data_IF_336639011507
#
_entry.id   IF_336639011507
#
_cell.length_a   1.000
_cell.length_b   1.000
_cell.length_c   1.000
_cell.angle_alpha   90.00
_cell.angle_beta   90.00
_cell.angle_gamma   90.00
#
_symmetry.space_group_name_H-M   'P 1'
#
loop_
_entity.id
_entity.type
_entity.pdbx_description
1 polymer ?
#
# COMPACT_ATOMS: atom_id res chain seq x y z
N UNK A 1 -1.59 25.89 10.09
CA UNK A 1 -1.83 25.02 8.76
C UNK A 1 -1.45 24.96 7.40
N UNK A 2 -0.60 26.01 7.22
CA UNK A 2 0.06 25.80 5.93
C UNK A 2 0.86 24.69 5.57
N UNK A 3 1.57 24.43 6.55
CA UNK A 3 2.57 23.25 6.45
C UNK A 3 2.02 21.98 6.22
N UNK A 4 0.99 21.58 6.94
CA UNK A 4 0.13 20.14 6.56
C UNK A 4 -0.55 19.97 5.45
N UNK A 5 -0.70 20.72 4.77
CA UNK A 5 -0.87 20.58 3.32
C UNK A 5 0.11 20.20 2.12
N UNK A 6 1.46 21.25 2.64
CA UNK A 6 2.60 20.83 1.56
C UNK A 6 3.11 19.49 1.89
N UNK A 7 2.84 19.00 3.42
CA UNK A 7 3.37 18.06 4.08
C UNK A 7 2.27 16.53 3.02
N UNK A 8 0.93 16.71 3.04
CA UNK A 8 0.21 15.70 2.34
C UNK A 8 0.47 15.37 1.43
N UNK A 9 0.56 17.02 0.45
CA UNK A 9 0.76 17.00 -1.35
C UNK A 9 2.33 16.43 -1.08
N UNK A 10 3.32 16.50 -0.28
CA UNK A 10 4.58 15.84 -0.71
C UNK A 10 4.45 14.56 -0.75
N UNK A 11 3.80 13.87 0.48
CA UNK A 11 3.48 11.91 0.60
C UNK A 11 2.61 12.00 -0.30
N UNK A 12 1.74 12.56 -1.22
CA UNK A 12 0.78 12.07 -2.23
C UNK A 12 1.68 12.32 -4.00
N UNK A 13 2.78 13.17 -3.99
CA UNK A 13 3.36 13.30 -5.16
C UNK A 13 4.53 11.99 -5.11
N UNK A 14 4.82 12.00 -3.80
CA UNK A 14 6.26 10.84 -4.09
C UNK A 14 5.80 9.81 -4.06
N UNK A 15 4.10 9.33 -4.03
CA UNK A 15 3.54 8.28 -4.47
C UNK A 15 3.02 7.85 -5.46
N UNK A 16 3.10 8.92 -6.16
CA UNK A 16 2.11 8.85 -7.69
C UNK A 16 3.91 8.74 -8.56
N UNK A 17 4.45 9.37 -8.23
CA UNK A 17 6.03 8.90 -8.69
C UNK A 17 6.74 7.52 -8.82
N UNK A 18 6.57 6.95 -7.60
CA UNK A 18 6.75 5.30 -7.57
C UNK A 18 5.73 4.76 -8.51
N UNK A 19 4.77 5.11 -9.05
CA UNK A 19 3.87 4.54 -10.15
C UNK A 19 4.52 4.18 -11.52
N UNK A 20 5.22 5.65 -12.37
CA UNK A 20 5.38 5.85 -13.24
C UNK A 20 6.49 4.94 -13.96
N UNK A 21 6.27 4.10 -14.85
CA UNK A 21 7.36 3.99 -15.82
C UNK A 21 8.23 2.83 -15.83
N UNK A 22 7.85 1.52 -15.90
CA UNK A 22 9.40 0.54 -16.42
C UNK A 22 8.46 -0.05 -17.28
N UNK A 23 9.34 0.05 -18.74
CA UNK A 23 9.36 -1.11 -19.55
C UNK A 23 9.76 -3.06 -18.75
N UNK A 24 8.62 -3.39 -20.00
CA UNK A 24 9.48 -4.65 -19.16
C UNK A 24 10.48 -5.45 -19.98
N UNK A 25 11.72 -6.04 -19.57
CA UNK A 25 13.12 -6.71 -20.08
C UNK A 25 12.51 -7.95 -20.75
N UNK A 26 13.01 -8.16 -21.70
CA UNK A 26 12.45 -9.01 -22.78
C UNK A 26 12.81 -10.61 -22.31
N UNK A 27 11.53 -11.38 -22.52
CA UNK A 27 11.48 -12.52 -21.78
C UNK A 27 12.70 -13.81 -21.68
N UNK A 28 13.57 -13.96 -20.55
CA UNK A 28 14.20 -14.68 -20.44
C UNK A 28 13.64 -16.08 -19.49
N UNK A 29 13.79 -17.58 -19.77
CA UNK A 29 13.09 -18.24 -18.77
C UNK A 29 13.14 -18.46 -17.42
N UNK A 30 14.16 -17.66 -16.61
CA UNK A 30 14.11 -17.33 -15.45
C UNK A 30 13.44 -16.27 -15.02
N UNK A 31 12.60 -16.24 -14.60
CA UNK A 31 11.66 -15.17 -14.19
C UNK A 31 12.02 -14.60 -12.60
N UNK A 32 12.75 -15.71 -11.60
CA UNK A 32 12.86 -15.88 -10.57
C UNK A 32 13.91 -15.00 -10.13
N UNK A 33 15.25 -15.09 -10.82
CA UNK A 33 16.52 -15.03 -11.29
C UNK A 33 17.16 -13.14 -11.58
N UNK A 34 16.47 -12.54 -12.08
CA UNK A 34 16.74 -11.20 -12.72
C UNK A 34 15.51 -9.94 -12.56
N UNK A 35 14.15 -10.13 -12.26
CA UNK A 35 13.20 -9.24 -12.24
C UNK A 35 13.13 -9.12 -10.97
N UNK A 36 12.59 -8.12 -10.19
CA UNK A 36 12.06 -7.35 -9.05
C UNK A 36 10.37 -8.40 -9.08
N UNK A 37 9.53 -8.33 -7.71
CA UNK A 37 8.41 -8.70 -7.61
C UNK A 37 7.25 -7.72 -8.65
N UNK A 38 7.66 -6.83 -8.50
CA UNK A 38 6.97 -5.86 -9.79
C UNK A 38 6.67 -5.87 -11.11
N UNK A 39 7.77 -6.71 -11.96
CA UNK A 39 8.30 -7.01 -13.02
C UNK A 39 8.00 -8.21 -13.16
N UNK A 40 8.04 -8.86 -12.31
CA UNK A 40 7.03 -10.32 -12.68
C UNK A 40 5.82 -10.61 -12.77
N UNK A 41 5.03 -9.44 -11.89
CA UNK A 41 3.82 -9.61 -11.70
C UNK A 41 3.26 -8.56 -13.05
N UNK A 42 3.91 -7.81 -13.79
CA UNK A 42 3.95 -7.15 -15.11
C UNK A 42 3.88 -7.93 -16.17
N UNK A 43 4.95 -8.77 -16.37
CA UNK A 43 5.38 -9.98 -16.96
C UNK A 43 4.47 -11.38 -17.56
N UNK A 44 3.75 -11.37 -15.94
CA UNK A 44 2.68 -12.51 -15.73
C UNK A 44 1.32 -11.46 -16.28
N UNK A 45 1.08 -10.67 -15.94
CA UNK A 45 0.00 -9.64 -16.98
C UNK A 45 0.03 -9.69 -18.02
N UNK A 46 0.97 -9.46 -18.68
CA UNK A 46 0.92 -9.13 -20.14
C UNK A 46 1.45 -10.65 -20.65
N UNK A 47 1.94 -11.52 -20.25
CA UNK A 47 2.21 -12.94 -21.49
C UNK A 47 1.11 -13.63 -20.90
N UNK A 48 0.37 -13.90 -20.17
CA UNK A 48 -0.23 -14.87 -19.58
C UNK A 48 -1.69 -14.73 -19.57
N UNK A 49 -2.53 -13.67 -20.47
CA UNK A 49 -3.55 -13.39 -20.86
C UNK A 49 -4.58 -14.52 -20.94
N UNK A 50 -5.63 -14.07 -19.65
CA UNK A 50 -6.49 -15.36 -20.26
C UNK A 50 -6.16 -16.39 -18.79
N UNK A 51 -5.14 -17.02 -18.71
CA UNK A 51 -4.86 -18.24 -17.83
C UNK A 51 -4.62 -17.72 -16.38
N UNK A 52 -5.20 -19.28 -15.45
CA UNK A 52 -5.23 -18.66 -13.88
C UNK A 52 -4.47 -18.22 -13.69
N UNK A 53 -2.84 -18.52 -13.99
CA UNK A 53 -1.19 -17.51 -14.11
C UNK A 53 -1.77 -16.05 -13.80
N UNK A 54 -2.69 -15.19 -14.68
CA UNK A 54 -2.45 -13.84 -14.97
C UNK A 54 -4.05 -13.71 -14.27
N UNK A 55 -4.82 -14.37 -13.62
CA UNK A 55 -5.94 -14.27 -12.58
C UNK A 55 -5.43 -14.60 -11.12
N UNK A 56 -4.53 -14.73 -10.72
CA UNK A 56 -3.51 -14.69 -9.61
C UNK A 56 -2.52 -13.11 -9.12
N UNK A 57 -2.48 -13.33 -10.77
CA UNK A 57 -1.21 -11.87 -10.80
C UNK A 57 -1.78 -10.59 -10.93
N UNK A 58 -2.91 -10.70 -11.17
CA UNK A 58 -4.20 -9.69 -11.04
C UNK A 58 -4.38 -9.18 -10.14
N UNK A 59 -5.03 -10.85 -9.03
CA UNK A 59 -5.43 -10.27 -7.69
C UNK A 59 -3.81 -9.90 -7.28
N UNK A 60 -3.11 -10.23 -7.03
CA UNK A 60 -1.94 -9.70 -6.21
C UNK A 60 -1.60 -8.30 -6.79
N UNK A 61 -1.83 -7.74 -7.72
CA UNK A 61 -2.12 -6.12 -7.94
C UNK A 61 -2.68 -5.32 -7.19
N UNK A 62 -3.97 -5.88 -7.53
CA UNK A 62 -4.93 -5.31 -6.81
C UNK A 62 -4.54 -4.84 -5.32
N UNK A 63 -4.61 -6.26 -4.84
CA UNK A 63 -4.27 -6.24 -3.19
C UNK A 63 -3.28 -5.38 -2.73
N UNK A 64 -1.83 -5.53 -3.47
CA UNK A 64 -0.77 -4.85 -3.65
C UNK A 64 -1.14 -2.95 -3.78
N UNK A 65 -1.80 -3.17 -4.30
CA UNK A 65 -2.46 -1.51 -4.87
C UNK A 65 -3.29 -0.65 -3.31
N UNK A 66 -4.27 -1.71 -3.21
CA UNK A 66 -5.11 -1.79 -2.34
C UNK A 66 -4.64 -1.50 -0.45
N UNK A 67 -3.65 -2.54 -0.49
CA UNK A 67 -2.69 -2.61 0.49
C UNK A 67 -1.66 -1.56 0.60
N UNK A 68 -0.97 -1.15 0.43
CA UNK A 68 0.02 0.64 0.19
C UNK A 68 -0.85 1.42 0.15
N UNK A 69 -2.20 1.87 -0.31
CA UNK A 69 -3.43 2.75 0.33
C UNK A 69 -3.96 3.25 1.46
N UNK A 70 -4.16 1.70 1.59
CA UNK A 70 -4.63 1.93 2.97
C UNK A 70 -3.21 1.78 4.46
N UNK A 71 -2.29 0.89 3.86
CA UNK A 71 -1.25 1.45 5.05
C UNK A 71 -1.01 2.87 5.73
N UNK A 72 -0.78 3.57 3.87
CA UNK A 72 -0.30 4.45 4.00
C UNK A 72 -1.52 5.82 4.42
N UNK A 73 -2.57 5.51 3.95
CA UNK A 73 -3.82 6.23 4.83
C UNK A 73 -3.48 5.89 6.49
N UNK A 74 -3.55 4.91 6.81
CA UNK A 74 -3.46 4.61 8.44
C UNK A 74 -2.36 4.97 8.77
N UNK A 75 -1.37 5.29 8.55
CA UNK A 75 -0.03 5.96 9.03
C UNK A 75 0.01 7.37 8.90
N UNK A 76 -0.78 7.96 7.71
CA UNK A 76 -1.61 9.45 8.15
C UNK A 76 -2.01 9.81 9.35
N UNK A 77 -3.17 8.99 9.12
CA UNK A 77 -4.29 8.67 10.54
C UNK A 77 -3.61 8.92 11.83
N UNK A 78 -2.48 8.03 11.68
CA UNK A 78 -1.74 7.50 12.81
C UNK A 78 -1.12 8.68 13.56
N UNK A 79 0.01 9.62 12.61
CA UNK A 79 0.46 10.81 12.43
C UNK A 79 -0.60 12.00 13.17
N UNK A 80 -1.62 12.10 12.50
CA UNK A 80 -2.34 12.94 12.76
C UNK A 80 -2.93 12.83 14.22
N UNK A 81 -3.68 11.83 14.17
CA UNK A 81 -4.05 11.80 15.75
C UNK A 81 -3.20 12.01 17.13
N UNK A 82 -1.35 11.55 16.41
CA UNK A 82 -0.39 11.50 17.68
C UNK A 82 -0.28 12.94 17.73
N UNK A 83 -0.13 13.49 16.33
CA UNK A 83 0.02 15.45 16.74
C UNK A 83 -0.75 16.38 17.28
N UNK A 84 -2.73 15.53 17.04
CA UNK A 84 -3.54 15.96 17.69
C UNK A 84 -2.78 15.79 19.23
N UNK A 85 -3.28 14.94 19.98
CA UNK A 85 -3.10 14.35 21.15
C UNK A 85 -1.78 15.54 21.75
N UNK A 86 -0.39 15.46 21.05
CA UNK A 86 0.27 16.02 21.83
C UNK A 86 0.70 17.83 21.63
N UNK A 87 -0.55 18.16 21.00
CA UNK A 87 -0.20 19.70 20.98
C UNK A 87 -1.59 20.00 22.11
N UNK A 88 -2.45 19.46 22.82
CA UNK A 88 -3.58 19.62 23.48
C UNK A 88 -3.29 20.27 25.00
N UNK A 89 -3.30 21.30 25.29
CA UNK A 89 -2.88 22.15 26.17
C UNK A 89 -4.10 22.10 27.36
N UNK A 90 -3.95 21.80 28.27
CA UNK A 90 -4.78 21.31 29.34
C UNK A 90 -5.83 22.28 30.00
N UNK A 91 -5.33 23.67 29.61
CA UNK A 91 -6.47 25.12 29.77
C UNK A 91 -8.07 25.28 28.74
N UNK A 92 -8.24 24.36 27.98
CA UNK A 92 -9.35 24.57 26.84
C UNK A 92 -10.38 23.51 27.20
N UNK A 93 -11.55 24.40 28.36
CA UNK A 93 -12.81 23.41 28.47
C UNK A 93 -12.84 22.23 27.34
N UNK A 94 -12.51 22.69 26.30
CA UNK A 94 -12.92 21.67 24.36
C UNK A 94 -11.81 20.33 25.02
N UNK A 95 -11.34 20.15 26.07
CA UNK A 95 -10.37 19.48 25.81
C UNK A 95 -10.82 17.80 25.58
N UNK A 96 -12.12 17.95 26.17
CA UNK A 96 -12.61 16.19 26.45
C UNK A 96 -13.03 15.90 24.54
N UNK A 97 -13.22 16.59 24.18
CA UNK A 97 -14.12 16.49 22.75
C UNK A 97 -12.95 16.29 21.88
N UNK A 98 -11.42 17.19 21.63
CA UNK A 98 -10.41 17.20 20.91
C UNK A 98 -9.73 15.95 21.34
N UNK A 99 -9.56 15.41 22.34
CA UNK A 99 -8.88 14.17 22.97
C UNK A 99 -9.39 12.60 22.42
N UNK A 100 -11.17 12.81 22.26
CA UNK A 100 -11.88 11.83 22.35
C UNK A 100 -11.51 11.52 20.51
N UNK A 101 -11.55 12.48 19.79
CA UNK A 101 -11.53 12.97 18.03
C UNK A 101 -10.34 12.61 17.92
N UNK A 102 -8.56 12.56 18.67
CA UNK A 102 -7.68 12.06 18.43
C UNK A 102 -7.21 10.84 18.88
N UNK A 103 -8.03 10.40 19.80
CA UNK A 103 -8.01 8.91 19.85
C UNK A 103 -9.14 8.37 18.89
N UNK A 104 -10.01 8.50 17.85
CA UNK A 104 -10.46 8.05 17.15
C UNK A 104 -9.99 8.05 16.21
N UNK A 105 -9.17 8.66 15.55
CA UNK A 105 -8.18 9.35 14.55
C UNK A 105 -7.25 8.04 14.36
N UNK A 106 -6.39 8.13 15.86
CA UNK A 106 -5.12 6.71 15.71
C UNK A 106 -5.88 5.33 15.77
N UNK A 107 -6.69 4.83 16.05
CA UNK A 107 -7.75 4.39 16.20
C UNK A 107 -8.18 3.30 15.02
N UNK A 108 -8.78 4.19 13.97
CA UNK A 108 -9.26 4.40 12.23
C UNK A 108 -7.43 4.26 11.88
N UNK A 109 -6.72 4.97 12.11
CA UNK A 109 -5.31 4.98 11.49
C UNK A 109 -4.54 3.32 11.65
N UNK A 110 -4.62 2.44 13.02
CA UNK A 110 -4.49 1.67 13.63
C UNK A 110 -5.32 0.14 12.86
N UNK A 111 -6.30 0.47 12.59
CA UNK A 111 -7.30 -0.27 11.60
C UNK A 111 -7.11 -0.28 10.01
N UNK A 112 -6.54 0.89 9.80
CA UNK A 112 -6.20 1.22 8.00
C UNK A 112 -5.02 0.21 8.15
N UNK A 113 -4.24 0.44 8.86
CA UNK A 113 -2.79 0.05 8.70
C UNK A 113 -2.24 -1.50 9.16
N UNK A 114 -3.59 -2.18 9.85
CA UNK A 114 -3.65 -3.83 9.53
C UNK A 114 -4.18 -4.42 8.64
N UNK A 115 -5.21 -3.41 8.15
CA UNK A 115 -6.32 -3.81 6.59
C UNK A 115 -5.12 -3.29 5.55
N UNK A 116 -4.33 -2.55 5.11
CA UNK A 116 -3.62 -2.62 4.43
C UNK A 116 -2.15 -3.73 4.49
N UNK A 117 -1.54 -3.67 5.70
CA UNK A 117 -0.60 -5.12 5.87
C UNK A 117 -0.93 -6.28 5.29
N UNK A 118 -2.04 -6.19 5.71
CA UNK A 118 -2.75 -7.92 5.56
C UNK A 118 -2.95 -7.69 3.53
N UNK A 119 -3.90 -7.12 3.53
CA UNK A 119 -3.63 -6.98 1.96
C UNK A 119 -2.20 -7.10 1.16
N UNK A 120 -1.03 -6.38 1.75
CA UNK A 120 0.11 -6.55 1.33
C UNK A 120 0.55 -8.05 1.27
N UNK A 121 0.68 -8.67 2.26
CA UNK A 121 0.39 -10.26 2.53
C UNK A 121 -0.41 -11.34 1.48
N UNK A 122 -1.59 -10.51 1.57
CA UNK A 122 -1.89 -11.30 0.43
C UNK A 122 -1.94 -11.38 -0.91
N UNK A 123 -1.38 -9.87 -1.59
CA UNK A 123 -0.83 -9.58 -2.37
C UNK A 123 0.44 -10.50 -2.54
N UNK A 124 1.27 -10.71 -1.64
CA UNK A 124 2.75 -11.77 -2.03
C UNK A 124 2.39 -13.17 -1.89
N UNK A 125 1.69 -13.96 -1.24
CA UNK A 125 1.20 -14.95 -1.37
C UNK A 125 0.40 -15.37 -2.72
N UNK A 126 -0.17 -14.54 -3.02
CA UNK A 126 -0.97 -14.79 -4.51
C UNK A 126 0.49 -14.51 -5.83
N UNK A 127 1.16 -13.49 -5.73
CA UNK A 127 2.17 -13.92 -6.59
C UNK A 127 2.97 -15.11 -6.72
N UNK A 128 3.33 -15.44 -5.50
CA UNK A 128 3.84 -16.65 -5.28
C UNK A 128 3.45 -18.02 -5.38
N UNK A 129 1.97 -18.10 -5.52
CA UNK A 129 1.12 -18.61 -6.08
C UNK A 129 1.00 -18.82 -7.78
N UNK A 130 0.99 -17.49 -8.39
CA UNK A 130 1.22 -17.33 -9.17
C UNK A 130 2.50 -17.62 -10.54
N UNK A 131 3.92 -17.49 -9.57
CA UNK A 131 5.05 -17.91 -9.92
C UNK A 131 5.11 -19.49 -9.59
N UNK A 132 4.50 -20.21 -8.61
CA UNK A 132 4.75 -22.06 -8.72
C UNK A 132 3.83 -22.03 -9.88
N UNK A 133 2.56 -21.43 -10.36
CA UNK A 133 1.75 -21.98 -11.28
C UNK A 133 2.54 -22.09 -12.58
N UNK A 134 2.88 -20.65 -13.16
CA UNK A 134 4.03 -20.66 -13.82
C UNK A 134 4.83 -21.73 -14.11
N UNK A 135 5.60 -21.93 -13.23
CA UNK A 135 6.75 -22.79 -13.46
C UNK A 135 6.70 -24.26 -13.87
N UNK A 136 5.27 -24.96 -13.33
CA UNK A 136 4.57 -25.84 -13.47
C UNK A 136 3.83 -26.34 -14.39
N UNK A 137 3.64 -25.06 -15.34
CA UNK A 137 2.92 -25.27 -16.56
C UNK A 137 3.37 -25.84 -17.72
#
# INVERSE_FOLDING_TARGET
MKRLTLLLSFLFASFMACHGQYEPAPSKDTIEGYYTEGEIRRFLLTQEKGSPVWKLARQSRTSNTVGISTAVLGATLLVAGGIGLASATPENDSFGILEVVSYATIGIGAVSTTIGTWQLVRSHRKLEQSKKLYKHK
#
